data_IF_752018143835
#
_entry.id   IF_752018143835
#
_cell.length_a   1.000
_cell.length_b   1.000
_cell.length_c   1.000
_cell.angle_alpha   90.00
_cell.angle_beta   90.00
_cell.angle_gamma   90.00
#
_symmetry.space_group_name_H-M   'P 1'
#
loop_
_entity.id
_entity.type
_entity.pdbx_description
1 polymer ?
#
# COMPACT_ATOMS: atom_id res chain seq x y z
N UNK A 1 10.15 14.66 -24.85
CA UNK A 1 10.13 12.85 -24.20
C UNK A 1 9.39 12.33 -25.10
N UNK A 2 9.83 11.83 -25.90
CA UNK A 2 9.32 10.95 -26.99
C UNK A 2 7.91 9.79 -26.55
N UNK A 3 7.40 9.57 -27.41
CA UNK A 3 6.01 8.89 -27.08
C UNK A 3 6.22 7.24 -26.61
N UNK A 4 6.60 7.14 -25.39
CA UNK A 4 7.42 6.16 -24.66
C UNK A 4 5.62 4.89 -24.60
N UNK A 5 4.22 5.86 -24.59
CA UNK A 5 3.17 5.34 -24.47
C UNK A 5 2.16 4.96 -25.77
N UNK A 6 3.16 5.26 -26.50
CA UNK A 6 2.00 5.01 -28.11
C UNK A 6 2.28 3.64 -28.38
N UNK A 7 2.28 2.25 -27.66
CA UNK A 7 1.95 1.51 -28.13
C UNK A 7 2.21 0.42 -26.88
N UNK A 8 1.24 0.10 -26.37
CA UNK A 8 1.08 -0.32 -25.13
C UNK A 8 1.38 -1.73 -25.30
N UNK A 9 1.38 -2.74 -26.17
CA UNK A 9 1.98 -4.30 -26.25
C UNK A 9 3.68 -4.35 -26.94
N UNK A 10 4.72 -4.14 -26.46
CA UNK A 10 5.83 -4.46 -27.13
C UNK A 10 6.37 -6.12 -27.66
N UNK A 11 5.50 -6.75 -26.94
CA UNK A 11 5.60 -8.36 -27.27
C UNK A 11 7.31 -9.15 -26.59
N UNK A 12 8.45 -7.89 -26.09
CA UNK A 12 9.53 -8.63 -25.38
C UNK A 12 9.40 -9.24 -24.40
N UNK A 13 8.31 -9.52 -23.66
CA UNK A 13 8.43 -10.07 -22.13
C UNK A 13 7.63 -11.66 -22.35
N UNK A 14 7.22 -11.88 -23.40
CA UNK A 14 6.54 -13.43 -23.80
C UNK A 14 7.54 -14.52 -23.87
N UNK A 15 9.02 -14.18 -23.38
CA UNK A 15 9.74 -14.92 -23.26
C UNK A 15 9.89 -15.33 -21.56
N UNK A 16 9.28 -14.63 -20.87
CA UNK A 16 8.91 -15.05 -19.42
C UNK A 16 9.93 -13.60 -18.85
N UNK A 17 10.60 -12.64 -19.01
CA UNK A 17 11.83 -11.71 -18.71
C UNK A 17 10.86 -10.86 -18.91
N UNK A 18 11.88 -9.68 -17.97
CA UNK A 18 10.82 -8.40 -17.80
C UNK A 18 12.61 -7.45 -17.99
N UNK A 19 12.27 -6.04 -18.34
CA UNK A 19 13.02 -4.93 -18.63
C UNK A 19 12.97 -4.05 -17.09
N UNK A 20 13.90 -4.06 -16.18
CA UNK A 20 14.38 -3.11 -15.16
C UNK A 20 14.20 -1.49 -15.84
N UNK A 21 14.36 -0.34 -14.75
CA UNK A 21 14.01 0.90 -15.26
C UNK A 21 16.02 1.29 -15.44
N UNK A 22 16.62 0.70 -15.27
CA UNK A 22 17.89 0.67 -15.68
C UNK A 22 18.72 0.20 -16.94
N UNK A 23 17.72 -0.31 -17.60
CA UNK A 23 17.98 -1.40 -19.17
C UNK A 23 17.79 -3.18 -18.72
N UNK A 24 18.67 -3.32 -17.61
CA UNK A 24 18.90 -4.74 -17.22
C UNK A 24 17.43 -5.81 -17.36
N UNK A 25 17.76 -6.89 -17.71
CA UNK A 25 16.53 -7.83 -17.75
C UNK A 25 16.83 -8.85 -16.80
N UNK A 26 15.78 -9.04 -16.32
CA UNK A 26 15.28 -10.41 -14.81
C UNK A 26 14.00 -10.87 -15.49
N UNK A 27 13.94 -12.11 -14.56
CA UNK A 27 12.97 -13.31 -15.12
C UNK A 27 11.54 -12.67 -14.40
N UNK A 28 10.66 -12.68 -14.79
CA UNK A 28 9.46 -11.85 -14.30
C UNK A 28 8.61 -12.60 -12.75
N UNK A 29 9.80 -13.78 -12.60
CA UNK A 29 9.78 -14.47 -11.20
C UNK A 29 10.43 -13.94 -10.41
N UNK A 30 11.35 -12.61 -10.54
CA UNK A 30 12.34 -12.18 -9.70
C UNK A 30 12.25 -11.38 -8.75
N UNK A 31 12.58 -11.57 -6.99
CA UNK A 31 11.75 -10.68 -6.06
C UNK A 31 11.58 -9.09 -6.55
N UNK A 32 12.60 -8.93 -7.28
CA UNK A 32 12.40 -7.50 -7.44
C UNK A 32 10.99 -6.98 -8.28
N UNK A 33 10.50 -7.77 -9.27
CA UNK A 33 9.01 -7.78 -9.96
C UNK A 33 7.73 -8.02 -9.29
N UNK A 34 8.07 -9.13 -8.27
CA UNK A 34 7.27 -9.89 -6.83
C UNK A 34 6.94 -8.27 -6.59
N UNK A 35 7.99 -7.30 -5.79
CA UNK A 35 7.85 -6.36 -5.15
C UNK A 35 6.91 -5.38 -5.56
N UNK A 36 7.43 -4.97 -6.72
CA UNK A 36 6.96 -4.14 -7.65
C UNK A 36 5.17 -4.43 -8.03
N UNK A 37 5.03 -6.07 -8.37
CA UNK A 37 3.45 -6.16 -8.02
C UNK A 37 2.76 -5.67 -7.56
N UNK A 38 3.33 -6.62 -6.19
CA UNK A 38 2.52 -6.06 -4.97
C UNK A 38 2.33 -4.46 -4.60
N UNK A 39 3.19 -3.63 -5.00
CA UNK A 39 2.88 -1.99 -4.71
C UNK A 39 1.82 -2.19 -5.92
N UNK A 40 2.47 -2.03 -7.03
CA UNK A 40 1.24 -1.99 -7.78
C UNK A 40 -0.24 -2.21 -7.57
N UNK A 41 -0.46 -3.45 -6.99
CA UNK A 41 -1.70 -3.99 -6.58
C UNK A 41 -2.27 -3.02 -5.41
N UNK A 42 -1.62 -3.15 -4.36
CA UNK A 42 -1.93 -2.27 -3.69
C UNK A 42 -2.40 -0.98 -4.11
N UNK A 43 -1.57 -0.10 -4.86
CA UNK A 43 -2.01 1.00 -4.99
C UNK A 43 -3.39 1.03 -5.90
N UNK A 44 -3.65 -0.37 -7.01
CA UNK A 44 -4.81 -0.07 -7.41
C UNK A 44 -6.11 -0.51 -6.16
N UNK A 45 -6.09 -1.25 -5.45
CA UNK A 45 -6.92 -0.95 -4.63
C UNK A 45 -7.00 0.44 -3.38
N UNK A 46 -5.81 0.89 -3.46
CA UNK A 46 -6.48 2.47 -3.00
C UNK A 46 -7.35 2.96 -3.99
N UNK A 47 -6.90 2.79 -5.25
CA UNK A 47 -7.66 3.21 -6.67
C UNK A 47 -9.42 3.25 -6.50
N UNK A 48 -9.75 1.66 -5.79
CA UNK A 48 -10.98 1.24 -6.15
C UNK A 48 -11.43 1.79 -4.48
N UNK A 49 -10.53 2.13 -3.15
CA UNK A 49 -11.17 2.81 -2.21
C UNK A 49 -11.86 4.28 -2.34
N UNK A 50 -10.76 4.92 -3.27
CA UNK A 50 -11.06 6.30 -3.52
C UNK A 50 -12.23 6.17 -4.66
N UNK A 51 -13.15 5.14 -5.47
CA UNK A 51 -14.25 5.47 -5.72
C UNK A 51 -15.43 5.38 -5.17
N UNK A 52 -15.44 5.35 -3.66
CA UNK A 52 -16.58 5.60 -2.73
C UNK A 52 -16.51 7.01 -2.12
N UNK A 53 -17.61 7.26 -1.34
CA UNK A 53 -17.59 8.83 -0.97
C UNK A 53 -16.70 8.66 0.56
N UNK A 54 -15.50 9.04 0.58
CA UNK A 54 -15.40 9.44 1.50
C UNK A 54 -14.75 10.80 2.07
N UNK A 55 -14.38 11.01 3.06
CA UNK A 55 -14.33 12.36 3.70
C UNK A 55 -13.10 13.02 3.38
N UNK A 56 -12.87 13.94 3.16
CA UNK A 56 -11.74 14.79 2.31
C UNK A 56 -10.52 14.81 3.36
N UNK A 57 -10.39 14.79 4.64
CA UNK A 57 -9.37 14.33 4.98
C UNK A 57 -8.63 13.37 5.14
N UNK A 58 -9.55 11.88 4.61
CA UNK A 58 -9.11 10.63 4.37
C UNK A 58 -9.10 10.69 2.79
N UNK A 59 -9.37 11.06 1.78
CA UNK A 59 -9.47 11.63 0.43
C UNK A 59 -8.22 12.00 -0.05
N UNK A 60 -7.72 12.80 0.43
CA UNK A 60 -5.96 13.62 0.00
C UNK A 60 -5.15 13.15 0.35
N UNK A 61 -5.18 12.17 1.66
CA UNK A 61 -3.61 11.69 2.09
C UNK A 61 -3.69 10.14 1.15
N UNK A 62 -5.21 9.95 0.83
CA UNK A 62 -5.07 8.46 0.05
C UNK A 62 -4.81 9.03 -1.19
N UNK A 63 -5.05 10.41 -1.78
CA UNK A 63 -4.81 10.25 -3.55
C UNK A 63 -3.15 10.69 -3.26
N UNK A 64 -1.96 11.43 -2.01
CA UNK A 64 -0.93 11.52 -2.24
C UNK A 64 -0.10 10.10 -2.09
N UNK A 65 -0.49 9.42 -1.36
CA UNK A 65 -0.25 8.16 -0.90
C UNK A 65 -0.22 7.09 -2.49
N UNK A 66 -0.99 7.29 -3.30
CA UNK A 66 -0.87 6.82 -4.70
C UNK A 66 0.13 7.21 -5.38
N UNK A 67 0.85 8.37 -5.59
CA UNK A 67 1.60 9.45 -5.83
C UNK A 67 2.85 8.24 -5.48
N UNK A 68 3.06 8.70 -4.45
CA UNK A 68 4.33 7.93 -3.50
C UNK A 68 4.51 6.14 -3.87
N UNK A 69 3.14 5.69 -3.68
CA UNK A 69 3.40 3.83 -4.21
C UNK A 69 3.92 4.49 -5.90
N UNK A 70 3.72 5.31 -6.64
CA UNK A 70 4.02 4.98 -7.74
C UNK A 70 5.65 5.35 -7.89
N UNK A 71 5.93 6.16 -6.76
CA UNK A 71 7.23 6.60 -6.54
C UNK A 71 8.08 5.91 -6.31
N UNK A 72 7.56 4.79 -5.15
CA UNK A 72 8.38 3.35 -4.57
C UNK A 72 8.44 2.48 -5.67
N UNK A 73 7.38 2.12 -6.56
CA UNK A 73 7.50 1.62 -7.90
C UNK A 73 8.77 1.85 -8.83
N UNK A 74 8.70 3.09 -9.02
CA UNK A 74 10.28 3.85 -9.97
C UNK A 74 11.45 3.29 -9.15
N UNK A 75 11.23 3.71 -7.94
CA UNK A 75 12.73 3.15 -6.66
C UNK A 75 12.80 1.59 -6.96
N UNK A 76 11.65 0.42 -6.40
CA UNK A 76 12.00 -0.45 -6.86
C UNK A 76 12.85 -1.21 -8.08
N UNK A 77 12.08 -0.54 -9.35
CA UNK A 77 11.66 -0.78 -10.95
C UNK A 77 13.65 -0.35 -11.18
N UNK A 78 14.48 0.91 -10.13
CA UNK A 78 16.07 1.11 -10.18
C UNK A 78 16.77 0.89 -9.68
N UNK A 79 17.32 -0.21 -9.47
CA UNK A 79 18.95 -0.66 -8.91
C UNK A 79 19.50 0.45 -7.78
N UNK A 80 19.38 1.00 -6.73
CA UNK A 80 20.05 2.03 -6.04
C UNK A 80 19.16 3.45 -6.20
N UNK A 81 18.25 3.97 -6.78
CA UNK A 81 17.74 4.26 -7.10
C UNK A 81 17.06 4.56 -5.30
N UNK A 82 16.81 5.95 -4.74
CA UNK A 82 16.10 6.24 -3.43
C UNK A 82 14.99 7.16 -3.82
N UNK A 83 13.44 6.67 -3.82
CA UNK A 83 12.54 8.19 -3.67
C UNK A 83 11.85 8.59 -2.89
N UNK A 84 11.73 7.08 -1.67
CA UNK A 84 10.47 7.26 -0.06
C UNK A 84 12.17 7.62 0.67
N UNK A 85 11.51 8.90 1.50
CA UNK A 85 12.67 9.41 2.32
C UNK A 85 11.67 9.47 3.92
N UNK A 86 12.21 9.70 4.86
CA UNK A 86 11.69 9.58 6.06
C UNK A 86 10.57 10.86 6.47
N UNK A 87 10.47 11.61 5.60
CA UNK A 87 9.59 12.58 5.50
C UNK A 87 8.26 11.89 5.16
N UNK A 88 8.21 11.47 3.64
CA UNK A 88 6.79 10.60 4.02
C UNK A 88 6.10 9.91 4.89
N UNK A 89 7.43 9.10 5.71
CA UNK A 89 7.27 8.11 6.67
C UNK A 89 6.29 9.35 7.89
N UNK A 90 6.75 10.33 8.24
CA UNK A 90 6.26 11.24 9.42
C UNK A 90 4.95 12.10 8.78
N UNK A 91 5.03 11.89 7.59
CA UNK A 91 3.38 12.32 7.44
C UNK A 91 2.30 11.37 7.59
N UNK A 92 2.91 10.04 7.30
CA UNK A 92 2.00 9.07 7.30
C UNK A 92 1.39 8.86 8.98
N UNK A 93 2.51 8.98 10.05
CA UNK A 93 2.22 8.80 10.94
C UNK A 93 1.50 10.24 11.93
N UNK A 94 1.91 11.23 10.95
CA UNK A 94 0.94 12.66 11.45
C UNK A 94 -0.41 12.15 11.24
N UNK A 95 -0.57 11.89 9.98
CA UNK A 95 -2.08 11.52 9.70
C UNK A 95 -2.65 10.53 10.07
N UNK A 96 -2.08 9.88 10.94
CA UNK A 96 -2.45 8.32 11.60
C UNK A 96 -2.97 8.86 12.83
N UNK A 97 -1.86 9.65 13.92
CA UNK A 97 -2.44 10.15 14.96
C UNK A 97 -3.57 11.09 14.94
N UNK A 98 -3.28 12.03 14.03
CA UNK A 98 -4.77 12.50 13.97
C UNK A 98 -6.02 12.22 13.87
N UNK A 99 -6.00 11.26 12.81
CA UNK A 99 -7.29 10.26 12.45
C UNK A 99 -7.32 9.45 14.18
N UNK A 100 -6.40 8.83 14.76
CA UNK A 100 -6.90 8.11 15.60
C UNK A 100 -7.09 8.77 17.38
N UNK A 101 -7.00 10.42 17.10
CA UNK A 101 -7.35 10.73 18.42
C UNK A 101 -8.99 10.96 18.11
N UNK A 102 -9.98 10.58 17.42
CA UNK A 102 -11.27 10.86 17.49
C UNK A 102 -11.87 9.48 17.58
N UNK A 103 -10.91 8.21 17.93
CA UNK A 103 -11.37 7.08 17.84
C UNK A 103 -11.03 6.44 19.51
N UNK A 104 -12.24 5.63 19.93
CA UNK A 104 -12.12 4.83 20.87
C UNK A 104 -10.91 4.16 21.05
N UNK A 105 -10.69 3.61 22.43
CA UNK A 105 -9.53 2.91 22.57
C UNK A 105 -10.09 1.62 21.95
N UNK A 106 -8.95 0.76 21.62
CA UNK A 106 -9.49 -1.09 21.09
C UNK A 106 -9.35 -1.73 22.71
N UNK A 107 -10.19 -2.56 22.65
CA UNK A 107 -10.27 -3.32 23.81
C UNK A 107 -10.04 -4.52 23.47
N UNK A 108 -10.03 -4.98 21.70
CA UNK A 108 -9.98 -6.56 21.42
C UNK A 108 -9.65 -6.06 20.29
N UNK A 109 -8.97 -7.71 19.23
CA UNK A 109 -8.93 -7.51 18.06
C UNK A 109 -10.23 -6.78 17.22
N UNK A 110 -10.34 -6.42 16.24
CA UNK A 110 -11.55 -6.25 15.50
C UNK A 110 -11.60 -7.03 14.18
N UNK A 111 -12.86 -7.26 13.64
CA UNK A 111 -13.02 -8.14 12.34
C UNK A 111 -12.86 -6.89 10.74
N UNK A 112 -12.35 -7.54 9.99
CA UNK A 112 -12.24 -6.80 9.01
C UNK A 112 -13.85 -6.63 7.93
N UNK A 113 -14.01 -5.53 8.23
CA UNK A 113 -15.27 -5.38 7.51
C UNK A 113 -16.34 -3.88 7.75
N UNK A 114 -17.40 -3.64 7.61
CA UNK A 114 -18.12 -2.50 8.05
C UNK A 114 -18.85 -2.14 6.88
N UNK A 115 -18.54 -0.90 6.69
CA UNK A 115 -19.03 0.54 5.60
C UNK A 115 -18.02 -0.44 4.25
N UNK A 116 -18.74 -0.08 3.32
CA UNK A 116 -17.94 -0.30 1.93
C UNK A 116 -16.30 0.20 1.87
N UNK A 117 -16.24 1.50 2.09
CA UNK A 117 -15.33 2.02 2.11
C UNK A 117 -14.08 1.28 2.94
N UNK A 118 -14.33 1.42 4.49
CA UNK A 118 -14.18 0.72 5.33
C UNK A 118 -13.44 -1.03 5.30
N UNK A 119 -14.38 -1.87 4.79
CA UNK A 119 -13.87 -3.34 4.04
C UNK A 119 -13.07 -3.51 3.44
N UNK A 120 -13.38 -2.12 1.77
CA UNK A 120 -12.30 -1.97 1.26
C UNK A 120 -10.53 -1.27 1.50
N UNK A 121 -10.80 -0.69 2.90
CA UNK A 121 -9.66 -0.12 3.31
C UNK A 121 -8.78 -1.31 3.85
N UNK A 122 -9.13 -1.99 4.92
CA UNK A 122 -9.13 -3.41 5.55
C UNK A 122 -8.57 -4.05 4.40
N UNK A 123 -9.47 -4.37 3.27
CA UNK A 123 -8.07 -5.30 1.96
C UNK A 123 -7.00 -4.29 1.78
N UNK A 124 -6.96 -3.01 1.55
CA UNK A 124 -5.75 -2.08 0.95
C UNK A 124 -4.86 -2.44 1.87
N UNK A 125 -4.99 -2.69 3.79
CA UNK A 125 -4.04 -2.96 4.69
C UNK A 125 -3.27 -4.65 4.31
N UNK A 126 -4.93 -5.59 4.42
CA UNK A 126 -3.98 -6.45 3.86
C UNK A 126 -2.86 -6.68 2.50
N UNK A 127 -3.35 -6.04 2.11
CA UNK A 127 -2.06 -6.10 1.12
C UNK A 127 -0.93 -5.18 1.12
N UNK A 128 -1.32 -4.03 1.31
CA UNK A 128 -0.13 -3.29 2.26
C UNK A 128 1.01 -4.35 2.80
N UNK A 129 0.75 -5.00 3.76
CA UNK A 129 1.70 -5.96 4.48
C UNK A 129 2.25 -7.57 3.91
N UNK A 130 0.98 -7.38 2.28
CA UNK A 130 2.03 -8.65 1.86
C UNK A 130 2.80 -7.56 0.89
N UNK A 131 3.14 -6.52 0.35
CA UNK A 131 3.86 -5.97 -0.42
C UNK A 131 4.83 -5.24 0.28
N UNK A 132 4.73 -5.01 1.24
CA UNK A 132 5.99 -4.97 3.04
C UNK A 132 6.72 -5.99 3.18
N UNK A 133 5.99 -7.76 2.65
CA UNK A 133 6.87 -8.99 3.22
C UNK A 133 7.71 -9.29 1.54
N UNK A 134 6.71 -8.84 0.40
CA UNK A 134 7.39 -9.16 -1.04
C UNK A 134 9.27 -8.14 -0.64
N UNK A 135 9.08 -6.99 -0.29
CA UNK A 135 9.87 -5.60 -0.78
C UNK A 135 11.04 -6.38 0.95
N UNK A 136 10.63 -6.62 1.80
CA UNK A 136 11.48 -7.60 2.73
C UNK A 136 12.02 -9.23 2.22
N UNK A 137 11.49 -9.53 1.27
CA UNK A 137 12.21 -10.99 0.94
C UNK A 137 13.28 -10.28 -0.06
N UNK A 138 12.87 -9.40 -0.89
CA UNK A 138 14.03 -8.08 -1.74
C UNK A 138 15.28 -8.19 -1.24
N UNK A 139 14.69 -7.47 -0.33
CA UNK A 139 15.98 -6.99 0.80
C UNK A 139 16.65 -7.97 1.39
N UNK A 140 16.85 -9.06 1.46
CA UNK A 140 17.60 -10.38 1.82
C UNK A 140 18.65 -10.85 1.12
N UNK A 141 17.94 -10.00 -0.46
CA UNK A 141 18.86 -10.75 -1.78
C UNK A 141 19.56 -9.34 -2.21
N UNK A 142 18.98 -8.40 -2.00
CA UNK A 142 19.57 -6.86 -2.66
C UNK A 142 19.23 -5.84 -1.66
N UNK A 143 19.93 -4.75 -1.44
CA UNK A 143 20.11 -3.79 -0.54
C UNK A 143 19.05 -2.70 -1.22
N UNK A 144 17.77 -2.41 -0.52
CA UNK A 144 16.41 -1.66 -0.42
C UNK A 144 17.29 -0.13 0.72
N UNK A 145 16.10 0.34 0.68
CA UNK A 145 15.73 1.97 0.87
C UNK A 145 15.10 1.66 2.46
N UNK A 146 15.47 1.45 3.43
CA UNK A 146 15.21 1.53 4.85
C UNK A 146 13.88 2.00 5.19
N UNK A 147 13.77 3.90 4.89
CA UNK A 147 12.58 4.07 4.42
C UNK A 147 11.47 3.83 3.32
N UNK A 148 12.01 2.92 2.34
CA UNK A 148 10.81 2.59 1.98
C UNK A 148 10.03 1.51 2.65
N UNK A 149 11.05 0.54 3.76
CA UNK A 149 10.01 -0.51 4.56
C UNK A 149 9.58 -0.22 5.45
N UNK A 150 9.94 1.08 6.19
CA UNK A 150 9.17 1.35 6.84
C UNK A 150 7.88 2.51 6.65
N UNK A 151 8.04 2.84 5.21
CA UNK A 151 6.71 3.25 4.96
C UNK A 151 5.52 2.74 4.24
N UNK A 152 6.12 1.70 4.24
CA UNK A 152 5.01 0.62 3.79
C UNK A 152 4.38 -0.64 5.53
N UNK A 153 5.17 -0.47 6.09
CA UNK A 153 4.69 -0.99 7.58
C UNK A 153 3.92 0.12 7.99
N UNK A 154 4.39 1.50 7.93
CA UNK A 154 3.57 2.75 8.47
C UNK A 154 2.22 2.97 7.85
N UNK A 155 2.40 2.58 6.85
CA UNK A 155 1.07 2.97 5.65
C UNK A 155 0.07 1.60 5.91
N UNK A 156 0.55 0.54 6.57
CA UNK A 156 -0.37 -0.61 6.97
C UNK A 156 -0.95 -0.40 8.04
N UNK A 157 -0.50 0.74 9.11
CA UNK A 157 -1.36 0.78 10.45
C UNK A 157 -2.31 2.06 9.87
N UNK A 158 -1.53 2.98 9.59
CA UNK A 158 -2.64 4.33 8.58
C UNK A 158 -3.86 3.58 8.50
N UNK A 159 -3.98 2.34 7.17
CA UNK A 159 -4.99 2.01 6.41
C UNK A 159 -5.37 1.10 7.76
N UNK A 160 -5.37 0.80 8.75
CA UNK A 160 -6.17 0.50 9.76
C UNK A 160 -7.07 1.23 10.58
N UNK A 161 -6.48 2.82 10.99
CA UNK A 161 -6.73 3.60 11.41
C UNK A 161 -7.71 4.32 10.71
N UNK A 162 -7.79 4.80 9.30
CA UNK A 162 -8.54 4.56 8.49
C UNK A 162 -9.80 3.92 7.93
N UNK A 163 -10.14 2.99 8.08
CA UNK A 163 -10.69 1.69 8.03
C UNK A 163 -11.59 2.22 9.17
N UNK A 164 -11.65 2.31 10.69
CA UNK A 164 -11.80 2.28 11.94
C UNK A 164 -13.21 3.60 11.68
N UNK A 165 -12.34 4.96 11.45
CA UNK A 165 -12.49 6.33 10.99
C UNK A 165 -13.63 6.10 10.45
N UNK A 166 -13.30 5.36 8.95
CA UNK A 166 -14.82 5.35 8.05
C UNK A 166 -16.18 4.90 8.32
N UNK A 167 -15.71 3.18 9.62
CA UNK A 167 -16.80 2.72 10.01
C UNK A 167 -17.91 3.87 11.11
N UNK A 168 -16.47 4.38 11.77
CA UNK A 168 -17.04 5.40 12.94
C UNK A 168 -18.01 6.28 12.30
N UNK A 169 -17.72 7.16 11.06
CA UNK A 169 -18.24 8.10 10.46
C UNK A 169 -19.68 7.51 9.46
N UNK A 170 -19.49 6.37 9.26
CA UNK A 170 -20.74 5.71 8.95
C UNK A 170 -21.81 5.35 9.71
N UNK A 171 -21.76 5.69 11.34
CA UNK A 171 -22.10 5.31 12.10
C UNK A 171 -22.23 3.43 12.46
N UNK A 172 -21.16 2.90 12.09
CA UNK A 172 -20.95 1.59 12.32
C UNK A 172 -19.79 1.44 13.62
N UNK A 173 -20.09 0.64 14.72
CA UNK A 173 -19.11 0.56 15.71
C UNK A 173 -17.70 -0.79 14.67
N UNK A 174 -17.18 -0.97 15.51
CA UNK A 174 -15.87 -1.70 15.77
C UNK A 174 -16.63 -3.21 15.73
N UNK A 175 -16.53 -4.02 14.82
CA UNK A 175 -17.16 -5.26 15.08
C UNK A 175 -16.27 -6.42 16.00
N UNK A 176 -15.91 -6.54 17.38
CA UNK A 176 -15.01 -7.34 17.75
C UNK A 176 -14.80 -8.91 17.63
N UNK A 177 -13.83 -9.13 17.57
CA UNK A 177 -13.30 -10.42 17.23
C UNK A 177 -13.39 -11.16 19.03
N UNK A 178 -14.49 -12.45 18.49
CA UNK A 178 -14.51 -13.17 19.71
C UNK A 178 -14.29 -14.39 19.83
N UNK A 179 -12.98 -15.09 20.51
CA UNK A 179 -12.21 -16.01 20.50
C UNK A 179 -13.07 -17.30 20.73
N UNK A 180 -12.88 -18.17 20.33
CA UNK A 180 -13.86 -19.36 19.92
C UNK A 180 -15.39 -19.42 19.77
N UNK A 181 -15.77 -18.68 19.19
CA UNK A 181 -17.15 -18.49 19.25
C UNK A 181 -17.98 -19.83 18.44
N UNK A 182 -17.31 -20.24 17.65
CA UNK A 182 -17.79 -21.66 17.09
C UNK A 182 -17.62 -22.92 17.42
N UNK A 183 -16.74 -22.68 18.89
CA UNK A 183 -16.22 -23.85 19.59
C UNK A 183 -17.02 -24.78 20.14
#
# INVERSE_FOLDING_TARGET
MGHRLSKIYTRTGDDGTTGLGDGSRVKKTHPRVEAMGAVDELNSVIGILLTYEVPEDIRAPLTDIQHELFDLGGELSIPGRTAITEAQVGRLEATLDQLNAGLAPLKEFILPGGAQAAATCHLARAVCRRAERRVHALNEVEKINVAAVKYLNRLSDLLFVMARSLNARAGRGDVLWQPGKNR
#
